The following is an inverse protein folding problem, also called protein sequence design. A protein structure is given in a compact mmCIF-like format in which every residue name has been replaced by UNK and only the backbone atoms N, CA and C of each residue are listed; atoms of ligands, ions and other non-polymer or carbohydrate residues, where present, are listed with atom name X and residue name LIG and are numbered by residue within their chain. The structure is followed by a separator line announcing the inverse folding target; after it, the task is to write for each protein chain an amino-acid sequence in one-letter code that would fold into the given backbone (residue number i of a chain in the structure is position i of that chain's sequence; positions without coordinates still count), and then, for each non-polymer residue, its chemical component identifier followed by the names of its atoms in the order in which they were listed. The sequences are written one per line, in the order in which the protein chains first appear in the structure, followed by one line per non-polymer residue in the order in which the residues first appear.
data_IF_826373800228
#
_entry.id   IF_826373800228
#
_cell.length_a   1.000
_cell.length_b   1.000
_cell.length_c   1.000
_cell.angle_alpha   90.00
_cell.angle_beta   90.00
_cell.angle_gamma   90.00
#
_symmetry.space_group_name_H-M   'P 1'
#
loop_
_entity.id
_entity.type
_entity.pdbx_description
1 polymer ?
#
# COMPACT_ATOMS: atom_id res chain seq x y z
N UNK A 1 62.88 16.83 18.26
CA UNK A 1 63.16 16.88 19.35
C UNK A 1 61.73 17.07 20.17
N UNK A 2 60.61 16.62 20.14
CA UNK A 2 59.58 16.62 20.56
C UNK A 2 58.52 15.11 20.41
N UNK A 3 57.94 14.90 21.36
CA UNK A 3 56.92 13.85 21.57
C UNK A 3 55.30 14.13 21.43
N UNK A 4 54.58 13.41 21.34
CA UNK A 4 53.26 13.50 22.07
C UNK A 4 52.63 14.18 21.12
N UNK A 5 51.11 13.62 21.14
CA UNK A 5 50.29 12.44 21.30
C UNK A 5 49.35 12.20 20.22
N UNK A 6 48.81 11.41 19.90
CA UNK A 6 47.18 10.67 18.95
C UNK A 6 46.12 11.13 19.72
N UNK A 7 45.48 11.63 19.17
CA UNK A 7 44.13 11.77 19.60
C UNK A 7 42.36 11.12 18.61
N UNK A 8 42.00 10.19 19.26
CA UNK A 8 40.84 10.00 18.28
C UNK A 8 39.96 11.04 17.88
N UNK A 9 39.04 10.73 16.95
CA UNK A 9 37.76 11.78 16.93
C UNK A 9 36.26 10.75 16.97
N UNK A 10 36.25 10.61 18.16
CA UNK A 10 35.09 9.46 18.36
C UNK A 10 33.60 9.81 17.90
N UNK A 11 32.98 9.04 17.30
CA UNK A 11 31.45 9.20 16.98
C UNK A 11 30.38 8.71 17.89
N UNK A 12 29.87 9.92 18.95
CA UNK A 12 28.69 9.33 19.61
C UNK A 12 27.69 10.70 20.03
N UNK A 13 27.35 11.43 19.04
CA UNK A 13 26.57 12.69 19.63
C UNK A 13 25.07 12.63 19.37
N UNK A 14 24.39 11.70 19.90
CA UNK A 14 23.13 11.97 20.06
C UNK A 14 22.80 10.83 20.80
N UNK A 15 23.04 10.55 22.13
CA UNK A 15 22.32 10.17 23.52
C UNK A 15 21.51 10.87 24.38
N UNK A 16 20.64 10.67 25.22
CA UNK A 16 19.44 11.64 25.93
C UNK A 16 18.95 12.38 24.55
N UNK A 17 17.53 12.10 25.15
CA UNK A 17 16.25 11.71 26.43
C UNK A 17 15.49 10.41 25.44
N UNK A 18 15.79 8.83 26.13
CA UNK A 18 14.95 7.95 26.66
C UNK A 18 14.03 8.77 27.70
N UNK A 19 12.87 8.75 28.02
CA UNK A 19 12.30 8.36 28.94
C UNK A 19 10.83 7.20 29.32
N UNK A 20 10.99 6.44 29.83
CA UNK A 20 9.77 5.72 30.26
C UNK A 20 8.82 6.28 30.83
N UNK A 21 7.33 6.04 30.19
CA UNK A 21 5.84 6.34 30.91
C UNK A 21 5.66 5.14 30.43
N UNK A 22 5.63 4.28 31.54
CA UNK A 22 4.73 2.14 31.84
C UNK A 22 3.33 2.87 32.08
N UNK A 23 2.61 2.40 31.32
CA UNK A 23 1.12 2.65 31.85
C UNK A 23 0.41 1.77 31.33
N UNK A 24 0.03 0.77 32.56
CA UNK A 24 -0.45 -0.48 32.07
C UNK A 24 -2.46 0.18 31.86
N UNK A 25 -2.88 -0.85 30.45
CA UNK A 25 -4.13 -0.88 30.80
C UNK A 25 -4.26 -2.30 29.89
N UNK A 26 -4.76 -3.05 30.33
CA UNK A 26 -5.19 -4.68 30.19
C UNK A 26 -6.68 -4.69 29.34
N UNK A 27 -6.78 -5.88 28.20
CA UNK A 27 -7.95 -6.54 28.14
C UNK A 27 -8.87 -6.12 27.62
N UNK A 28 -8.93 -5.43 26.47
CA UNK A 28 -10.29 -5.46 25.49
C UNK A 28 -10.64 -6.26 24.91
N UNK A 29 -10.75 -7.67 25.36
CA UNK A 29 -11.30 -8.49 24.66
C UNK A 29 -12.95 -8.47 23.94
N UNK A 30 -12.87 -7.97 22.64
CA UNK A 30 -14.05 -8.09 21.78
C UNK A 30 -14.88 -9.21 21.57
N UNK A 31 -15.81 -9.58 22.50
CA UNK A 31 -16.36 -10.93 22.69
C UNK A 31 -17.82 -10.51 23.02
N UNK A 32 -19.36 -10.56 22.40
CA UNK A 32 -20.38 -10.99 22.39
C UNK A 32 -21.20 -10.56 21.09
N UNK A 33 -22.21 -11.94 20.77
CA UNK A 33 -22.96 -11.63 19.37
C UNK A 33 -23.87 -11.65 19.81
N UNK A 34 -25.26 -11.24 19.15
CA UNK A 34 -26.64 -10.99 19.19
C UNK A 34 -27.31 -11.43 20.09
N UNK A 35 -28.29 -10.53 20.38
CA UNK A 35 -29.76 -10.72 21.33
C UNK A 35 -30.81 -9.73 20.53
N UNK A 36 -32.14 -10.31 19.97
CA UNK A 36 -33.02 -9.20 19.46
C UNK A 36 -34.50 -9.36 20.09
N UNK A 37 -34.72 -8.22 20.41
CA UNK A 37 -36.23 -7.95 20.97
C UNK A 37 -37.30 -6.91 19.98
N UNK A 38 -38.18 -6.99 20.04
CA UNK A 38 -39.07 -6.25 19.52
C UNK A 38 -40.36 -6.09 20.68
N UNK A 39 -41.44 -5.41 20.81
CA UNK A 39 -42.21 -4.40 19.60
C UNK A 39 -43.53 -3.36 20.53
N UNK A 40 -44.51 -3.28 20.03
CA UNK A 40 -44.63 -1.97 18.97
C UNK A 40 -45.09 -0.32 19.26
N UNK A 41 -45.80 -0.09 18.26
CA UNK A 41 -46.64 1.43 18.18
C UNK A 41 -46.24 2.68 19.15
N UNK A 42 -46.78 3.51 18.44
CA UNK A 42 -47.67 4.40 18.22
C UNK A 42 -48.01 5.30 16.81
N UNK A 43 -49.11 5.68 16.50
CA UNK A 43 -49.52 6.43 15.03
C UNK A 43 -48.92 8.08 14.96
N UNK A 44 -48.64 7.98 13.42
CA UNK A 44 -48.78 9.15 12.79
C UNK A 44 -49.20 10.56 12.92
N UNK A 45 -48.17 11.59 12.14
CA UNK A 45 -48.43 12.86 11.85
C UNK A 45 -47.86 12.98 10.52
N UNK A 46 -47.70 13.89 9.75
CA UNK A 46 -47.91 13.96 8.94
C UNK A 46 -46.63 15.31 8.24
N UNK A 47 -45.35 14.90 7.75
CA UNK A 47 -44.40 15.43 7.62
C UNK A 47 -43.56 15.10 6.31
N UNK A 48 -43.75 15.67 5.25
CA UNK A 48 -43.12 15.72 3.70
C UNK A 48 -41.19 15.64 3.58
N UNK A 49 -40.87 15.28 4.34
CA UNK A 49 -39.30 15.62 4.50
C UNK A 49 -38.75 14.95 3.39
N UNK A 50 -38.43 16.32 2.22
CA UNK A 50 -37.28 15.81 1.43
C UNK A 50 -36.39 15.75 2.34
N UNK A 51 -35.90 14.40 2.15
CA UNK A 51 -34.71 14.29 2.88
C UNK A 51 -33.36 14.90 1.93
N UNK A 52 -33.04 15.50 2.16
CA UNK A 52 -31.82 16.06 2.27
C UNK A 52 -30.62 14.76 1.91
N UNK A 53 -30.46 14.69 0.55
CA UNK A 53 -29.09 13.58 0.36
C UNK A 53 -28.05 14.49 0.38
N UNK A 54 -27.60 14.12 2.30
CA UNK A 54 -26.41 15.13 2.40
C UNK A 54 -25.62 14.62 1.13
N UNK A 55 -24.65 15.25 0.73
CA UNK A 55 -23.74 14.47 -0.21
C UNK A 55 -22.91 13.86 0.77
N UNK A 56 -22.61 12.83 0.99
CA UNK A 56 -21.55 12.08 1.80
C UNK A 56 -19.96 12.71 1.18
N UNK A 57 -19.30 13.01 1.64
CA UNK A 57 -17.68 13.65 1.63
C UNK A 57 -17.44 12.51 0.81
N UNK A 58 -16.51 12.23 0.11
CA UNK A 58 -15.98 11.01 -0.09
C UNK A 58 -14.80 10.80 0.71
N UNK A 59 -14.42 9.29 0.65
CA UNK A 59 -13.68 8.60 1.64
C UNK A 59 -12.27 9.07 1.60
N UNK A 60 -11.83 9.35 2.16
CA UNK A 60 -10.04 9.67 1.84
C UNK A 60 -9.14 9.01 0.72
N UNK A 61 -9.83 7.80 0.51
CA UNK A 61 -9.20 7.08 -0.19
C UNK A 61 -9.94 7.02 -1.58
N UNK A 62 -11.06 7.56 -1.91
CA UNK A 62 -11.60 8.04 -3.29
C UNK A 62 -10.73 9.19 -4.40
N UNK A 63 -10.11 9.34 -3.54
CA UNK A 63 -8.74 10.53 -4.66
C UNK A 63 -7.44 9.81 -5.12
N UNK A 64 -7.74 9.99 -6.36
CA UNK A 64 -6.18 9.92 -7.19
C UNK A 64 -5.51 11.06 -7.30
N UNK A 65 -3.97 11.08 -7.78
CA UNK A 65 -3.22 11.76 -7.80
C UNK A 65 -2.85 11.68 -9.46
N UNK A 66 -2.97 13.34 -9.49
CA UNK A 66 -2.48 13.48 -10.72
C UNK A 66 -0.45 14.21 -10.62
N UNK A 67 0.08 13.11 -11.05
CA UNK A 67 1.31 13.46 -11.55
C UNK A 67 1.87 14.76 -12.16
N UNK A 68 1.13 15.08 -13.63
CA UNK A 68 1.46 16.06 -14.12
C UNK A 68 0.97 17.41 -13.88
N UNK A 69 0.12 17.52 -13.03
CA UNK A 69 -1.06 18.71 -12.04
C UNK A 69 0.07 18.95 -10.58
N UNK A 70 0.23 17.81 -10.23
CA UNK A 70 0.72 17.97 -8.42
C UNK A 70 -0.14 18.26 -8.05
N UNK A 71 -1.59 17.41 -8.49
CA UNK A 71 -2.84 17.74 -7.27
C UNK A 71 -3.76 16.72 -7.79
N UNK A 72 -4.37 16.15 -6.36
CA UNK A 72 -5.71 14.91 -6.02
C UNK A 72 -6.70 15.57 -6.73
N UNK A 73 -7.40 14.72 -7.43
CA UNK A 73 -8.98 14.83 -8.14
C UNK A 73 -9.41 13.71 -7.83
N UNK A 74 -11.00 13.21 -8.25
CA UNK A 74 -12.22 12.58 -7.90
C UNK A 74 -12.75 12.12 -9.37
N UNK A 75 -12.95 11.11 -9.84
CA UNK A 75 -13.08 10.56 -11.38
C UNK A 75 -12.34 10.79 -12.42
N UNK A 76 -11.74 12.29 -12.41
CA UNK A 76 -10.82 12.76 -13.57
C UNK A 76 -9.94 13.92 -13.37
N UNK A 77 -8.74 14.02 -13.64
CA UNK A 77 -8.20 15.82 -13.33
C UNK A 77 -8.51 16.29 -15.16
N UNK A 78 -8.75 17.68 -14.66
CA UNK A 78 -9.40 18.40 -15.61
C UNK A 78 -8.52 18.79 -16.93
N UNK A 79 -6.91 18.36 -16.52
CA UNK A 79 -6.23 18.65 -17.60
C UNK A 79 -5.51 17.57 -18.38
N UNK A 80 -5.47 16.47 -17.47
CA UNK A 80 -5.23 14.82 -18.33
C UNK A 80 -6.41 14.16 -18.16
N UNK A 81 -7.39 14.00 -18.16
CA UNK A 81 -8.74 12.67 -17.83
C UNK A 81 -8.86 12.08 -17.09
N UNK A 82 -9.61 11.14 -17.27
CA UNK A 82 -9.71 10.14 -16.32
C UNK A 82 -8.46 9.28 -16.53
N UNK A 83 -8.13 8.89 -14.70
CA UNK A 83 -6.83 7.74 -15.04
C UNK A 83 -6.76 6.56 -15.57
N UNK A 84 -6.03 6.24 -16.42
CA UNK A 84 -5.79 4.72 -17.08
C UNK A 84 -5.41 3.92 -16.08
N UNK A 85 -6.07 2.73 -15.96
CA UNK A 85 -6.09 1.81 -15.43
C UNK A 85 -5.78 0.15 -16.09
N UNK A 86 -4.38 -0.06 -15.88
CA UNK A 86 -3.79 -1.18 -16.38
C UNK A 86 -4.53 -2.72 -15.65
N UNK A 87 -5.55 -3.56 -16.35
CA UNK A 87 -6.30 -4.76 -15.85
C UNK A 87 -4.81 -5.69 -15.81
N UNK A 88 -5.27 -6.23 -15.09
CA UNK A 88 -4.35 -8.18 -14.87
C UNK A 88 -4.83 -8.84 -15.62
N UNK A 89 -3.95 -9.73 -16.19
CA UNK A 89 -4.65 -10.67 -17.00
C UNK A 89 -5.56 -11.57 -16.02
N UNK A 90 -6.55 -11.80 -16.76
CA UNK A 90 -7.64 -12.55 -15.70
C UNK A 90 -7.31 -14.20 -15.48
N UNK A 91 -6.75 -14.22 -14.44
CA UNK A 91 -6.75 -16.14 -13.77
C UNK A 91 -7.52 -16.29 -12.40
N UNK A 92 -8.26 -17.57 -12.56
CA UNK A 92 -8.93 -17.82 -11.47
C UNK A 92 -7.77 -18.14 -10.11
N UNK A 93 -8.42 -17.67 -8.63
CA UNK A 93 -8.00 -18.47 -7.76
C UNK A 93 -7.62 -19.74 -7.87
N UNK A 94 -6.36 -20.34 -6.79
CA UNK A 94 -6.06 -21.33 -6.79
C UNK A 94 -5.22 -22.35 -7.90
N UNK A 95 -5.17 -21.31 -9.39
CA UNK A 95 -4.55 -21.70 -10.33
C UNK A 95 -2.53 -21.46 -9.61
N UNK A 96 -2.33 -22.81 -9.84
CA UNK A 96 -0.47 -22.86 -9.90
C UNK A 96 -0.07 -21.67 -10.75
N UNK A 97 0.79 -20.89 -10.05
CA UNK A 97 1.39 -20.24 -10.58
C UNK A 97 0.42 -18.81 -11.26
N UNK A 98 -0.50 -18.77 -10.46
CA UNK A 98 -1.71 -17.65 -10.99
C UNK A 98 -0.86 -15.89 -10.75
N UNK A 99 0.00 -16.24 -9.29
CA UNK A 99 0.70 -14.79 -9.55
C UNK A 99 1.56 -13.87 -10.92
N UNK A 100 2.04 -15.23 -11.58
CA UNK A 100 2.77 -14.39 -12.70
C UNK A 100 1.81 -14.92 -13.93
N UNK A 101 0.52 -15.39 -14.03
CA UNK A 101 -0.13 -15.70 -14.89
C UNK A 101 -1.11 -14.11 -15.01
N UNK A 102 -0.94 -13.71 -14.20
CA UNK A 102 -2.15 -11.99 -14.23
C UNK A 102 -1.11 -11.30 -14.41
N UNK A 103 -0.06 -11.19 -14.90
CA UNK A 103 0.93 -10.11 -15.32
C UNK A 103 0.19 -9.64 -16.79
N UNK A 104 -0.11 -8.05 -16.68
CA UNK A 104 -0.87 -7.08 -17.86
C UNK A 104 0.44 -7.59 -19.41
N UNK A 105 -0.20 -7.45 -20.57
CA UNK A 105 0.42 -7.65 -22.10
C UNK A 105 1.83 -6.73 -21.90
N UNK A 106 2.62 -7.18 -22.00
CA UNK A 106 4.15 -6.26 -22.29
C UNK A 106 5.03 -6.62 -21.09
N UNK A 107 4.43 -6.62 -19.90
CA UNK A 107 4.93 -6.78 -18.57
C UNK A 107 5.74 -8.34 -18.64
N UNK A 108 6.94 -8.89 -17.71
CA UNK A 108 7.49 -9.96 -17.55
C UNK A 108 7.85 -9.82 -16.24
N UNK A 109 8.17 -11.20 -15.55
CA UNK A 109 9.02 -11.49 -14.34
C UNK A 109 10.20 -12.36 -14.42
N UNK A 110 11.61 -11.74 -14.07
CA UNK A 110 12.95 -12.06 -14.26
C UNK A 110 13.61 -11.88 -13.22
N UNK A 111 14.70 -12.49 -12.98
CA UNK A 111 15.72 -12.10 -12.02
C UNK A 111 15.80 -10.28 -11.61
N UNK A 112 15.73 -9.91 -10.91
CA UNK A 112 16.19 -8.50 -10.00
C UNK A 112 17.60 -8.22 -10.49
N UNK A 113 17.74 -6.70 -10.75
CA UNK A 113 19.26 -6.11 -10.75
C UNK A 113 19.53 -5.72 -9.53
N UNK A 114 18.70 -5.84 -8.21
CA UNK A 114 19.03 -5.66 -7.10
C UNK A 114 19.56 -7.10 -6.19
N UNK A 115 20.59 -6.59 -5.88
CA UNK A 115 21.44 -7.31 -4.97
C UNK A 115 20.56 -8.57 -3.82
N UNK A 116 20.48 -9.55 -3.99
CA UNK A 116 19.49 -10.42 -3.00
C UNK A 116 18.15 -10.41 -3.03
N UNK A 117 17.70 -9.25 -3.92
CA UNK A 117 16.28 -9.55 -3.84
C UNK A 117 15.18 -10.18 -5.08
N UNK A 118 16.26 -11.36 -5.69
CA UNK A 118 15.78 -12.23 -6.64
C UNK A 118 14.93 -12.31 -7.37
N UNK A 119 13.69 -12.20 -7.79
CA UNK A 119 12.79 -11.60 -8.45
C UNK A 119 12.23 -10.22 -8.93
N UNK A 120 12.29 -9.46 -10.09
CA UNK A 120 11.55 -8.66 -10.30
C UNK A 120 10.47 -8.21 -11.47
N UNK A 121 9.86 -7.42 -11.16
CA UNK A 121 9.08 -7.19 -12.96
C UNK A 121 9.74 -6.11 -13.63
N UNK A 122 10.04 -6.62 -14.86
CA UNK A 122 10.50 -5.90 -16.00
C UNK A 122 9.35 -5.15 -16.81
N UNK A 123 9.40 -4.41 -17.80
CA UNK A 123 8.99 -3.72 -18.68
C UNK A 123 9.74 -4.26 -19.80
N UNK A 124 8.77 -4.77 -20.74
CA UNK A 124 9.30 -5.60 -21.82
C UNK A 124 8.57 -4.96 -23.10
N UNK A 125 7.50 -4.30 -23.32
CA UNK A 125 6.27 -4.10 -24.12
C UNK A 125 6.95 -2.77 -24.41
N UNK A 126 6.08 -1.63 -25.03
CA UNK A 126 6.16 0.00 -24.97
C UNK A 126 6.39 0.57 -23.79
N UNK A 127 7.00 2.03 -24.13
CA UNK A 127 7.33 2.63 -22.59
C UNK A 127 5.62 2.87 -22.30
N UNK A 128 5.56 2.55 -20.26
CA UNK A 128 4.50 2.68 -19.55
C UNK A 128 4.60 4.13 -19.89
N UNK A 129 3.28 4.98 -19.64
CA UNK A 129 3.40 6.63 -19.59
C UNK A 129 3.18 7.00 -18.10
N UNK A 130 3.60 7.74 -17.67
CA UNK A 130 3.39 8.33 -16.52
C UNK A 130 1.69 8.65 -16.14
N UNK A 131 1.57 8.42 -15.16
CA UNK A 131 0.12 8.22 -14.44
C UNK A 131 -0.84 7.33 -14.65
N UNK A 132 -0.26 5.86 -15.35
CA UNK A 132 -0.93 4.88 -15.48
C UNK A 132 -0.83 4.29 -13.97
N UNK A 133 -1.93 3.52 -14.25
CA UNK A 133 -2.35 2.91 -12.65
C UNK A 133 -2.30 1.35 -12.24
N UNK A 134 -2.17 0.14 -11.31
CA UNK A 134 -1.85 -1.22 -11.60
C UNK A 134 -2.88 -1.54 -10.22
N UNK A 135 -3.37 -2.59 -10.61
CA UNK A 135 -4.19 -3.05 -8.99
C UNK A 135 -5.48 -3.11 -9.27
N UNK A 136 -6.38 -3.53 -7.97
CA UNK A 136 -5.56 -3.88 -6.73
C UNK A 136 -4.45 -5.10 -6.37
N UNK A 137 -3.61 -5.10 -5.63
CA UNK A 137 -3.06 -5.66 -4.74
C UNK A 137 -3.54 -6.86 -4.46
N UNK A 138 -3.63 -8.25 -4.74
CA UNK A 138 -4.02 -8.97 -4.19
C UNK A 138 -3.34 -10.50 -3.45
N UNK A 139 -3.82 -11.14 -2.23
CA UNK A 139 -3.21 -11.82 -1.60
C UNK A 139 -4.11 -12.48 -0.33
N UNK A 140 -3.87 -13.11 0.36
CA UNK A 140 -5.27 -13.72 1.94
C UNK A 140 -5.13 -12.23 2.44
N UNK A 141 -6.51 -12.08 3.31
CA UNK A 141 -6.58 -11.40 4.28
C UNK A 141 -5.99 -12.58 5.57
N UNK A 142 -5.03 -11.45 6.21
CA UNK A 142 -4.52 -12.21 7.58
C UNK A 142 -4.44 -11.20 8.86
N UNK A 143 -4.12 -11.55 9.77
CA UNK A 143 -3.37 -10.62 10.77
C UNK A 143 -2.81 -10.08 11.15
N UNK A 144 -2.26 -9.00 12.16
CA UNK A 144 -1.38 -8.42 12.00
C UNK A 144 0.23 -9.03 12.23
N UNK A 145 0.26 -9.75 13.37
CA UNK A 145 1.22 -10.92 13.13
C UNK A 145 1.92 -11.29 12.18
N UNK A 146 0.95 -12.36 11.71
CA UNK A 146 1.25 -12.43 10.20
C UNK A 146 1.50 -11.77 9.55
N UNK A 147 1.32 -10.62 8.76
CA UNK A 147 1.32 -9.56 8.45
C UNK A 147 2.84 -8.76 8.51
N UNK A 148 2.93 -8.61 9.91
CA UNK A 148 4.47 -8.11 10.41
C UNK A 148 5.90 -9.17 9.82
N UNK A 149 5.33 -10.24 9.46
CA UNK A 149 6.27 -11.59 9.48
C UNK A 149 6.67 -11.66 7.77
N UNK A 150 5.44 -10.85 6.88
CA UNK A 150 6.00 -11.34 5.51
C UNK A 150 5.88 -9.95 5.29
N UNK A 151 7.17 -10.34 3.62
CA UNK A 151 7.61 -9.27 2.82
C UNK A 151 6.22 -9.06 2.13
N UNK A 152 5.66 -9.53 1.74
CA UNK A 152 4.38 -9.42 0.68
C UNK A 152 3.50 -8.86 1.58
N UNK A 153 3.25 -8.33 2.53
CA UNK A 153 2.29 -7.43 3.11
C UNK A 153 2.19 -5.99 2.95
N UNK A 154 0.95 -5.69 2.48
CA UNK A 154 0.28 -4.46 2.97
C UNK A 154 -0.44 -4.27 3.85
N UNK A 155 -0.79 -3.19 4.28
CA UNK A 155 -1.85 -2.50 5.09
C UNK A 155 -2.92 -1.62 4.44
N UNK A 156 -4.26 -2.09 4.82
CA UNK A 156 -5.32 -1.08 4.69
C UNK A 156 -6.06 -0.48 5.61
N UNK A 157 -5.99 0.79 5.49
CA UNK A 157 -6.68 1.71 6.41
C UNK A 157 -8.46 1.57 6.32
N UNK A 158 -8.98 1.63 7.09
CA UNK A 158 -10.77 1.83 6.99
C UNK A 158 -10.82 2.88 7.73
N UNK A 159 -11.57 3.87 7.61
CA UNK A 159 -12.35 5.15 8.11
C UNK A 159 -13.19 4.48 9.35
N UNK A 160 -12.49 4.82 10.43
CA UNK A 160 -13.51 4.20 11.91
C UNK A 160 -13.38 3.14 12.28
N UNK A 161 -12.33 2.70 11.57
CA UNK A 161 -12.11 0.91 11.46
C UNK A 161 -10.94 0.57 11.94
N UNK A 162 -9.89 -0.88 12.22
CA UNK A 162 -9.11 -1.46 12.43
C UNK A 162 -8.36 -1.43 11.22
N UNK A 163 -7.12 -1.17 11.50
CA UNK A 163 -6.12 -1.55 9.75
C UNK A 163 -6.41 -2.97 9.48
N UNK A 164 -6.79 -3.47 8.17
CA UNK A 164 -6.70 -4.59 7.53
C UNK A 164 -5.30 -4.99 6.97
N UNK A 165 -4.95 -6.06 6.73
CA UNK A 165 -3.59 -6.81 6.56
C UNK A 165 -4.20 -7.35 5.17
N UNK A 166 -3.01 -7.14 4.12
CA UNK A 166 -3.47 -8.33 2.72
C UNK A 166 -1.82 -8.83 2.31
N UNK A 167 -1.70 -10.18 2.28
CA UNK A 167 -0.38 -11.00 2.23
C UNK A 167 -0.34 -11.51 0.84
N UNK A 168 0.36 -10.90 -0.05
CA UNK A 168 0.58 -11.73 -1.20
C UNK A 168 1.49 -12.77 -1.38
N UNK A 169 2.20 -13.38 -0.26
CA UNK A 169 2.88 -14.49 -0.03
C UNK A 169 2.20 -15.85 -0.35
N UNK A 170 1.11 -16.43 -0.81
CA UNK A 170 0.49 -17.42 -1.18
C UNK A 170 0.38 -16.88 -3.30
N UNK A 171 1.49 -17.39 -3.68
CA UNK A 171 1.01 -17.11 -5.32
C UNK A 171 -0.11 -17.97 -6.26
N UNK A 172 -0.46 -18.77 -5.70
CA UNK A 172 -2.22 -19.53 -5.86
C UNK A 172 -3.68 -18.00 -5.56
N UNK A 173 -3.51 -17.58 -4.63
CA UNK A 173 -4.35 -16.28 -4.28
C UNK A 173 -3.61 -15.07 -4.78
N UNK A 174 -2.54 -14.93 -4.27
CA UNK A 174 -1.85 -13.36 -5.20
C UNK A 174 -1.76 -13.16 -6.71
N UNK A 175 -1.61 -11.82 -7.01
CA UNK A 175 -1.25 -10.81 -8.17
C UNK A 175 0.24 -10.68 -8.20
N UNK A 176 0.35 -10.79 -9.58
CA UNK A 176 1.89 -10.29 -10.11
C UNK A 176 2.61 -9.26 -9.49
N UNK A 177 1.80 -8.51 -8.88
CA UNK A 177 2.11 -7.13 -8.08
C UNK A 177 3.05 -7.61 -7.07
N UNK A 178 2.90 -8.55 -6.32
CA UNK A 178 3.90 -9.48 -5.53
C UNK A 178 5.29 -9.31 -5.83
N UNK A 179 5.51 -9.81 -7.00
CA UNK A 179 6.87 -9.28 -7.05
C UNK A 179 7.96 -8.17 -7.62
N UNK A 180 6.60 -7.18 -7.25
CA UNK A 180 7.64 -5.73 -7.77
C UNK A 180 8.28 -4.85 -6.27
N UNK A 181 9.61 -5.12 -6.64
CA UNK A 181 10.94 -5.01 -5.70
C UNK A 181 10.80 -3.37 -4.81
N UNK A 182 10.94 -2.76 -3.74
CA UNK A 182 10.62 -1.99 -3.36
C UNK A 182 12.47 -1.05 -4.09
N UNK A 183 11.97 0.00 -4.22
CA UNK A 183 13.11 1.19 -5.00
C UNK A 183 13.77 1.49 -3.64
N UNK A 184 15.28 1.24 -3.74
CA UNK A 184 16.40 1.71 -2.16
C UNK A 184 16.70 3.27 -2.66
N UNK A 185 16.27 3.69 -3.91
CA UNK A 185 16.79 5.29 -4.13
C UNK A 185 15.67 5.80 -5.03
N UNK A 186 15.24 7.44 -4.99
CA UNK A 186 14.18 8.11 -5.48
C UNK A 186 15.25 8.36 -6.52
N UNK A 187 16.34 7.79 -7.40
CA UNK A 187 16.56 8.01 -8.55
C UNK A 187 15.98 6.86 -9.71
N UNK A 188 15.94 5.74 -8.96
CA UNK A 188 15.26 4.44 -9.99
C UNK A 188 13.54 4.51 -9.53
N UNK A 189 13.24 4.94 -8.37
CA UNK A 189 11.44 4.62 -8.02
C UNK A 189 10.93 5.04 -8.93
N UNK A 190 9.78 4.36 -9.80
CA UNK A 190 8.97 4.42 -10.91
C UNK A 190 7.69 4.64 -10.22
N UNK A 191 7.51 3.74 -9.91
CA UNK A 191 6.04 3.28 -9.10
C UNK A 191 6.18 4.14 -7.65
N UNK A 192 4.72 4.69 -7.20
CA UNK A 192 4.28 4.64 -5.97
C UNK A 192 2.84 3.79 -5.69
N UNK A 193 2.99 3.59 -4.23
CA UNK A 193 2.19 2.63 -4.07
C UNK A 193 1.51 3.55 -3.11
N UNK A 194 -0.41 3.25 -3.27
CA UNK A 194 -1.28 4.11 -2.28
C UNK A 194 -2.20 3.33 -1.84
N UNK A 195 -3.01 3.76 -1.59
CA UNK A 195 -4.72 3.60 -1.25
C UNK A 195 -5.68 3.99 -1.82
N UNK A 196 -6.45 3.19 -2.83
CA UNK A 196 -7.97 3.51 -3.39
C UNK A 196 -8.64 2.67 -2.94
N UNK A 197 -10.23 3.22 -3.41
CA UNK A 197 -11.44 2.41 -2.91
C UNK A 197 -11.06 0.98 -2.02
N UNK A 198 -10.50 0.74 -1.02
CA UNK A 198 -10.08 0.15 -0.13
C UNK A 198 -9.09 -1.24 -0.64
N UNK A 199 -8.65 -0.76 -1.01
CA UNK A 199 -7.10 -1.62 -2.20
C UNK A 199 -5.86 -0.86 -1.99
N UNK A 200 -5.29 -1.51 -2.01
CA UNK A 200 -3.58 -0.89 -2.64
C UNK A 200 -3.42 -1.20 -3.82
N UNK A 201 -3.26 -0.10 -4.86
CA UNK A 201 -2.80 0.51 -6.25
C UNK A 201 -1.30 1.19 -6.16
N UNK A 202 -0.70 0.94 -7.35
CA UNK A 202 0.52 1.80 -7.72
C UNK A 202 0.24 2.61 -9.12
N UNK A 203 0.82 3.67 -8.93
CA UNK A 203 0.48 4.52 -10.38
C UNK A 203 2.47 4.93 -10.83
N UNK A 204 2.34 5.02 -12.10
CA UNK A 204 3.56 5.10 -12.24
C UNK A 204 3.81 6.76 -11.94
N UNK A 205 4.96 7.32 -11.41
CA UNK A 205 5.25 8.48 -10.73
C UNK A 205 6.23 9.30 -12.10
N UNK A 206 6.91 8.30 -13.01
CA UNK A 206 7.86 8.48 -14.20
C UNK A 206 7.53 7.42 -15.31
N UNK A 207 8.00 7.96 -16.72
CA UNK A 207 7.66 6.87 -17.53
C UNK A 207 8.70 5.75 -17.38
N UNK A 208 7.86 4.52 -17.67
CA UNK A 208 8.94 3.14 -17.12
C UNK A 208 8.92 2.53 -19.17
N UNK A 209 10.31 2.82 -19.37
CA UNK A 209 10.76 2.13 -20.68
C UNK A 209 11.08 0.66 -20.81
N UNK A 210 10.72 0.09 -22.05
CA UNK A 210 11.49 -1.20 -22.45
C UNK A 210 12.88 -1.14 -21.97
N UNK A 211 13.24 -2.51 -20.98
CA UNK A 211 14.14 -3.31 -20.47
C UNK A 211 14.35 -2.56 -18.77
N UNK A 212 13.47 -1.54 -18.28
CA UNK A 212 13.48 -1.26 -16.91
C UNK A 212 12.31 -1.79 -15.89
N UNK A 213 13.27 -2.33 -14.84
CA UNK A 213 12.87 -2.90 -13.90
C UNK A 213 11.78 -2.41 -13.06
N UNK A 214 10.29 -2.37 -12.68
CA UNK A 214 9.06 -1.82 -11.95
C UNK A 214 9.55 -1.38 -10.63
N UNK A 215 10.09 -0.75 -9.80
CA UNK A 215 10.10 -0.53 -9.05
C UNK A 215 9.62 0.41 -7.91
N UNK A 216 8.93 0.31 -6.53
CA UNK A 216 8.19 0.80 -5.78
C UNK A 216 8.42 1.60 -4.54
N UNK A 217 7.64 2.88 -4.37
CA UNK A 217 7.72 3.28 -2.85
C UNK A 217 6.07 3.85 -2.70
N UNK A 218 6.10 4.02 -1.11
CA UNK A 218 5.19 4.39 -0.85
C UNK A 218 4.96 6.18 -0.67
N UNK A 219 3.36 6.07 -0.84
CA UNK A 219 3.00 7.68 -0.86
C UNK A 219 2.95 8.09 0.43
N UNK A 220 3.56 9.59 1.17
CA UNK A 220 3.61 9.85 2.45
C UNK A 220 2.29 9.83 2.75
N UNK A 221 1.00 10.57 2.20
CA UNK A 221 0.22 10.50 2.75
C UNK A 221 -0.64 9.14 3.23
N UNK A 222 -0.34 8.18 2.36
CA UNK A 222 -0.66 6.56 2.53
C UNK A 222 -0.13 6.24 4.24
N UNK A 223 0.90 6.95 3.74
CA UNK A 223 2.17 6.21 5.07
C UNK A 223 1.41 7.30 6.89
N UNK A 224 0.48 7.93 6.29
CA UNK A 224 1.09 8.97 7.52
C UNK A 224 -0.37 8.87 8.63
N UNK A 225 -1.42 7.94 8.21
CA UNK A 225 -1.71 7.49 9.56
C UNK A 225 -2.13 6.12 10.21
N UNK A 226 -0.89 5.80 9.67
CA UNK A 226 -0.91 4.05 9.93
C UNK A 226 0.05 3.71 11.12
N UNK A 227 -0.38 3.03 11.81
CA UNK A 227 0.41 2.32 13.18
C UNK A 227 1.78 1.97 12.73
N UNK A 228 2.86 1.21 13.90
CA UNK A 228 4.16 1.44 13.45
C UNK A 228 3.87 -0.13 13.28
N UNK A 229 2.73 -1.34 13.00
CA UNK A 229 3.27 -2.10 12.11
C UNK A 229 3.45 -1.82 10.57
N UNK A 230 3.29 -1.05 9.99
CA UNK A 230 3.33 -0.30 8.82
C UNK A 230 4.94 -0.05 8.41
N UNK A 231 5.54 0.34 9.50
CA UNK A 231 6.68 0.48 9.55
C UNK A 231 7.86 -1.01 9.39
N UNK A 232 7.04 -1.79 10.44
CA UNK A 232 7.81 -3.22 10.51
C UNK A 232 7.74 -3.74 9.00
N UNK A 233 6.37 -3.75 8.30
CA UNK A 233 5.62 -4.62 7.13
C UNK A 233 6.60 -4.13 6.18
N UNK A 234 6.55 -2.41 6.06
CA UNK A 234 7.32 -1.65 4.89
C UNK A 234 8.90 -2.13 5.20
N UNK A 235 9.90 -1.98 6.00
CA UNK A 235 10.81 -2.29 6.74
C UNK A 235 11.32 -4.40 5.69
N UNK A 236 10.27 -4.74 6.41
CA UNK A 236 10.20 -6.30 6.00
C UNK A 236 10.16 -6.56 4.20
N UNK A 237 9.40 -5.71 3.63
CA UNK A 237 9.18 -5.32 2.20
C UNK A 237 10.49 -5.04 1.50
N UNK A 238 11.47 -4.02 2.14
CA UNK A 238 12.95 -3.82 1.65
C UNK A 238 13.97 -4.34 1.98
N UNK A 239 13.71 -5.76 2.49
CA UNK A 239 15.17 -6.01 3.11
C UNK A 239 14.48 -7.84 3.26
N UNK A 240 13.27 -8.35 2.56
CA UNK A 240 13.58 -9.87 2.01
C UNK A 240 13.25 -10.16 0.47
N UNK A 241 13.99 -11.22 0.52
CA UNK A 241 13.63 -12.39 0.19
C UNK A 241 14.59 -13.60 1.12
#
# INVERSE_FOLDING_TARGET
MSFISVEHLDGDFLKTHLKQEESENADFLCTLNSVNCFTPDDQMDGGFQMKQLKKEEPEDDEYLYCEGCRSFFINKCEVHGPALFIADTPVPLGVHDRARKTLPPGLTVQESGIGDAGLGVFNMGETVPVGVHFGPCQGDLVDCEEAMNSGYSWVIYRDGQCEQYIDGRKEVHANWMRFVNCSCDNEEQNLVAFQYNGGIFYRCCRPIRPGQELLVWYAEEYAKNLSIAFGYIWKKKCTAN
#
